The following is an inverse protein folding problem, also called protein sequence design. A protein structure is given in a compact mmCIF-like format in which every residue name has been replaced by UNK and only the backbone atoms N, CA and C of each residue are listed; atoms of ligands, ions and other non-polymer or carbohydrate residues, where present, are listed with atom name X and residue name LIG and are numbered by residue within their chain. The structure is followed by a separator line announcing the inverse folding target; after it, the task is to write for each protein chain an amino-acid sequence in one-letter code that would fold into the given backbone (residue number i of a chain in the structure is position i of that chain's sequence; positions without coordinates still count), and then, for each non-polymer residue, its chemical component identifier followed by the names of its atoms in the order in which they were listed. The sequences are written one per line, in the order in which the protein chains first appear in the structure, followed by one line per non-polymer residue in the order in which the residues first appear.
data_IF_114503976798
#
_entry.id   IF_114503976798
#
_cell.length_a   1.000
_cell.length_b   1.000
_cell.length_c   1.000
_cell.angle_alpha   90.00
_cell.angle_beta   90.00
_cell.angle_gamma   90.00
#
_symmetry.space_group_name_H-M   'P 1'
#
loop_
_entity.id
_entity.type
_entity.pdbx_description
1 polymer ?
#
# COMPACT_ATOMS: atom_id res chain seq x y z
N UNK A 1 -17.13 11.84 14.45
CA UNK A 1 -15.87 12.45 13.54
C UNK A 1 -16.62 12.21 12.37
N UNK A 2 -16.09 13.47 10.98
CA UNK A 2 -17.11 13.39 10.14
C UNK A 2 -16.16 13.04 8.91
N UNK A 3 -16.08 11.97 7.94
CA UNK A 3 -15.14 10.87 7.06
C UNK A 3 -14.23 11.90 5.60
N UNK A 4 -15.58 12.83 5.73
CA UNK A 4 -15.43 13.56 4.17
C UNK A 4 -14.72 14.96 4.74
N UNK A 5 -13.96 15.02 5.61
CA UNK A 5 -13.51 16.51 5.62
C UNK A 5 -12.12 16.58 5.04
N UNK A 6 -12.18 17.46 3.81
CA UNK A 6 -10.78 17.62 2.90
C UNK A 6 -9.79 17.49 3.41
N UNK A 7 -8.33 16.59 3.27
CA UNK A 7 -7.65 17.14 3.66
C UNK A 7 -6.65 18.46 3.65
N UNK A 8 -6.55 18.97 4.66
CA UNK A 8 -5.55 20.60 4.42
C UNK A 8 -4.49 20.39 4.47
N UNK A 9 -3.42 20.07 3.44
CA UNK A 9 -1.59 19.50 3.40
C UNK A 9 -1.22 21.05 4.45
N UNK A 10 -1.95 21.83 4.48
CA UNK A 10 -0.69 23.07 5.05
C UNK A 10 -1.22 22.76 7.00
N UNK A 11 -2.34 21.97 7.13
CA UNK A 11 -2.42 21.69 8.82
C UNK A 11 -1.66 20.16 8.98
N UNK A 12 -1.00 19.55 7.68
CA UNK A 12 -0.34 18.26 8.07
C UNK A 12 0.57 18.14 8.79
N UNK A 13 0.60 18.40 9.97
CA UNK A 13 1.95 18.09 10.62
C UNK A 13 2.55 16.80 10.87
N UNK A 14 2.07 15.81 11.02
CA UNK A 14 2.80 14.10 11.51
C UNK A 14 2.14 13.20 10.28
N UNK A 15 3.13 12.26 10.53
CA UNK A 15 2.88 11.15 9.47
C UNK A 15 3.25 10.38 10.19
N UNK A 16 2.33 8.81 10.54
CA UNK A 16 2.91 7.90 11.38
C UNK A 16 3.16 6.61 10.24
N UNK A 17 3.53 5.68 10.86
CA UNK A 17 3.35 4.19 9.88
C UNK A 17 3.70 3.06 11.42
N UNK A 18 2.29 2.39 11.29
CA UNK A 18 2.50 1.59 12.12
C UNK A 18 2.13 -0.09 11.21
N UNK A 19 3.49 -0.61 11.75
CA UNK A 19 3.90 -1.95 11.19
C UNK A 19 3.62 -3.17 12.15
N UNK A 20 2.84 -2.47 13.05
CA UNK A 20 2.81 -3.46 14.63
C UNK A 20 1.59 -4.70 13.97
N UNK A 21 0.73 -4.27 13.55
CA UNK A 21 -0.49 -5.43 12.85
C UNK A 21 -0.28 -5.98 11.59
N UNK A 22 -0.85 -7.02 11.77
CA UNK A 22 -0.56 -7.93 10.03
C UNK A 22 -0.91 -7.39 9.22
N UNK A 23 -1.79 -6.40 9.24
CA UNK A 23 -2.37 -5.19 8.18
C UNK A 23 -1.21 -3.84 8.44
N UNK A 24 -0.64 -3.24 8.29
CA UNK A 24 -0.06 -2.07 8.17
C UNK A 24 -1.46 -0.91 7.84
N UNK A 25 -0.82 0.33 8.80
CA UNK A 25 -1.74 1.39 9.05
C UNK A 25 -0.95 2.54 8.45
N UNK A 26 -1.29 3.40 7.97
CA UNK A 26 -0.96 5.17 8.39
C UNK A 26 -1.51 5.90 8.76
N UNK A 27 -0.58 6.50 9.74
CA UNK A 27 -1.98 7.54 10.40
C UNK A 27 -1.46 8.87 10.14
N UNK A 28 -2.52 10.15 9.69
CA UNK A 28 -2.07 11.28 9.49
C UNK A 28 -2.33 12.22 10.42
N UNK A 29 -2.21 13.11 11.50
CA UNK A 29 -2.47 14.38 11.94
C UNK A 29 -2.67 15.41 11.34
N UNK A 30 -3.74 15.75 10.99
CA UNK A 30 -4.27 17.30 10.12
C UNK A 30 -5.32 17.99 10.90
N UNK A 31 -4.45 18.80 11.78
CA UNK A 31 -4.97 19.70 12.50
C UNK A 31 -5.55 19.16 13.80
N UNK A 32 -6.85 19.34 14.00
CA UNK A 32 -8.05 18.86 15.31
C UNK A 32 -8.24 17.18 14.42
N UNK A 33 -7.66 16.75 13.33
CA UNK A 33 -8.21 15.42 12.60
C UNK A 33 -7.17 14.59 12.75
N UNK A 34 -7.27 13.24 12.96
CA UNK A 34 -6.50 11.90 12.79
C UNK A 34 -6.85 10.92 12.13
N UNK A 35 -6.51 11.13 10.69
CA UNK A 35 -7.38 10.38 9.51
C UNK A 35 -6.58 8.91 9.48
N UNK A 36 -6.85 7.58 9.26
CA UNK A 36 -6.03 6.56 9.79
C UNK A 36 -6.60 5.74 8.25
N UNK A 37 -5.55 4.81 7.38
CA UNK A 37 -5.77 4.30 6.46
C UNK A 37 -5.07 2.76 6.27
N UNK A 38 -5.05 2.05 5.57
CA UNK A 38 -4.55 0.73 5.70
C UNK A 38 -3.87 1.52 4.31
N UNK A 39 -2.13 0.65 4.78
CA UNK A 39 -1.54 0.29 3.12
C UNK A 39 -1.88 -0.92 2.04
N UNK A 40 -2.26 -0.33 0.96
CA UNK A 40 -2.16 -1.49 0.27
C UNK A 40 -1.26 -2.75 0.55
N UNK A 41 -1.97 -3.89 -0.07
CA UNK A 41 -0.72 -5.14 -0.02
C UNK A 41 0.38 -5.02 -0.89
N UNK A 42 1.51 -5.60 -0.80
CA UNK A 42 2.68 -5.82 -1.38
C UNK A 42 2.07 -6.27 -2.89
N UNK A 43 2.75 -5.98 -3.94
CA UNK A 43 2.79 -5.91 -4.92
C UNK A 43 3.02 -7.30 -5.33
N UNK A 44 2.20 -8.89 -5.98
CA UNK A 44 2.48 -9.76 -6.42
C UNK A 44 3.42 -10.18 -7.00
N UNK A 45 4.22 -10.97 -6.25
CA UNK A 45 5.32 -11.32 -7.47
C UNK A 45 4.74 -11.61 -9.13
N UNK A 46 5.41 -10.61 -10.05
CA UNK A 46 5.36 -10.93 -11.14
C UNK A 46 6.07 -12.51 -11.72
N UNK A 47 4.87 -13.10 -12.26
CA UNK A 47 5.08 -14.66 -12.55
C UNK A 47 5.50 -15.15 -13.98
N UNK A 48 6.61 -14.86 -14.32
CA UNK A 48 6.85 -15.38 -15.55
C UNK A 48 7.19 -16.75 -16.25
N UNK A 49 5.85 -16.94 -16.41
CA UNK A 49 5.82 -18.28 -16.74
C UNK A 49 6.92 -18.42 -18.16
N UNK A 50 7.74 -19.30 -17.26
CA UNK A 50 8.40 -20.08 -19.07
C UNK A 50 7.71 -21.49 -19.42
N UNK A 51 6.84 -21.13 -19.76
CA UNK A 51 6.84 -22.07 -20.92
C UNK A 51 7.63 -21.88 -21.99
N UNK A 52 8.56 -22.13 -22.37
CA UNK A 52 8.87 -22.51 -23.37
C UNK A 52 9.60 -23.99 -23.68
N UNK A 53 8.32 -24.65 -25.05
CA UNK A 53 8.57 -25.75 -25.30
C UNK A 53 9.82 -26.11 -25.78
N UNK A 54 10.79 -26.77 -25.35
CA UNK A 54 12.29 -27.70 -25.85
C UNK A 54 12.01 -28.50 -26.47
N UNK A 55 11.04 -28.67 -27.73
CA UNK A 55 11.26 -29.85 -28.53
C UNK A 55 12.24 -29.92 -29.49
N UNK A 56 13.65 -30.36 -29.41
CA UNK A 56 14.72 -30.11 -29.81
C UNK A 56 14.81 -31.41 -30.96
N UNK A 57 14.36 -30.82 -32.20
CA UNK A 57 14.23 -31.33 -33.84
C UNK A 57 15.87 -32.51 -33.60
N UNK A 58 15.46 -33.90 -33.77
CA UNK A 58 16.44 -34.96 -33.78
C UNK A 58 17.24 -35.32 -35.51
N UNK A 59 17.97 -35.73 -35.81
CA UNK A 59 18.22 -35.65 -37.02
C UNK A 59 17.80 -37.23 -37.88
#
# INVERSE_FOLDING_TARGET
MRPDQALQLDQLSNIFLDMSNAQPMIYLVNGQSIIRASLPDEPRPLHISTNEPVEAEKP
#
